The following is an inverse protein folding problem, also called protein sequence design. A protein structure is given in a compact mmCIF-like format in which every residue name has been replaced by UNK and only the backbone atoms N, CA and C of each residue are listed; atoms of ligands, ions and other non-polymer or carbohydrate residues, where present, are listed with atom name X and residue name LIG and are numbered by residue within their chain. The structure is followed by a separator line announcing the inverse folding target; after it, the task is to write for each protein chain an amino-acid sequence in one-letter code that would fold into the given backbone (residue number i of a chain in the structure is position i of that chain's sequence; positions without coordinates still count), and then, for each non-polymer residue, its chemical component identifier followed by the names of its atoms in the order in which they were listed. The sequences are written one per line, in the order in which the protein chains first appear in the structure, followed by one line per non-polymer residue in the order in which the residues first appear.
data_IF_555131341934
#
_entry.id   IF_555131341934
#
_cell.length_a   1.000
_cell.length_b   1.000
_cell.length_c   1.000
_cell.angle_alpha   90.00
_cell.angle_beta   90.00
_cell.angle_gamma   90.00
#
_symmetry.space_group_name_H-M   'P 1'
#
loop_
_entity.id
_entity.type
_entity.pdbx_description
1 polymer ?
#
# COMPACT_ATOMS: atom_id res chain seq x y z
N UNK A 1 9.38 27.71 35.33
CA UNK A 1 9.89 26.28 35.71
C UNK A 1 9.23 25.37 34.69
N UNK A 2 10.46 24.61 34.54
CA UNK A 2 10.44 23.96 33.32
C UNK A 2 9.45 22.57 34.11
N UNK A 3 8.49 21.89 34.01
CA UNK A 3 8.15 21.05 34.15
C UNK A 3 8.18 19.60 34.06
N UNK A 4 9.26 18.81 35.53
CA UNK A 4 9.54 17.88 35.19
C UNK A 4 8.17 16.56 33.98
N UNK A 5 9.61 16.09 33.26
CA UNK A 5 8.56 14.88 31.84
C UNK A 5 7.97 13.90 32.35
N UNK A 6 6.29 13.39 32.67
CA UNK A 6 6.44 12.04 33.18
C UNK A 6 6.57 11.29 32.28
N UNK A 7 6.79 9.72 33.47
CA UNK A 7 7.77 8.68 32.41
C UNK A 7 7.26 8.19 31.33
N UNK A 8 5.62 8.46 30.96
CA UNK A 8 4.97 8.21 30.31
C UNK A 8 5.25 9.29 28.65
N UNK A 9 5.48 10.16 29.06
CA UNK A 9 6.04 11.55 27.97
C UNK A 9 7.35 11.26 27.41
N UNK A 10 8.07 10.44 28.77
CA UNK A 10 9.57 10.16 28.25
C UNK A 10 9.39 9.15 27.05
N UNK A 11 8.81 8.19 27.91
CA UNK A 11 8.99 6.85 26.63
C UNK A 11 7.88 6.74 25.49
N UNK A 12 6.69 8.06 25.49
CA UNK A 12 6.32 8.56 23.78
C UNK A 12 7.44 9.67 23.31
N UNK A 13 8.80 10.42 23.73
CA UNK A 13 9.44 10.85 22.67
C UNK A 13 10.56 10.15 22.50
N UNK A 14 10.81 9.32 23.33
CA UNK A 14 11.72 7.86 23.09
C UNK A 14 11.31 6.95 21.87
N UNK A 15 10.18 6.90 21.59
CA UNK A 15 8.99 6.29 20.52
C UNK A 15 9.61 7.02 19.24
N UNK A 16 8.75 7.90 19.79
CA UNK A 16 8.54 9.09 18.23
C UNK A 16 9.62 9.23 17.56
N UNK A 17 11.05 9.45 17.95
CA UNK A 17 12.47 9.39 17.03
C UNK A 17 12.48 8.51 15.93
N UNK A 18 12.58 6.96 16.68
CA UNK A 18 12.69 5.74 15.96
C UNK A 18 11.66 6.08 15.28
N UNK A 19 10.12 5.97 15.51
CA UNK A 19 9.13 5.96 14.52
C UNK A 19 9.18 6.82 13.34
N UNK A 20 9.74 7.96 12.95
CA UNK A 20 10.04 9.25 12.38
C UNK A 20 10.95 8.55 11.41
N UNK A 21 11.79 8.32 12.01
CA UNK A 21 13.39 7.72 11.00
C UNK A 21 12.34 6.81 10.22
N UNK A 22 12.04 5.60 11.00
CA UNK A 22 11.40 4.27 10.20
C UNK A 22 10.13 5.18 8.83
N UNK A 23 9.65 5.91 9.26
CA UNK A 23 8.86 6.51 8.38
C UNK A 23 8.72 7.34 7.26
N UNK A 24 10.21 7.99 7.52
CA UNK A 24 11.12 8.54 6.45
C UNK A 24 11.39 7.56 5.35
N UNK A 25 12.46 6.36 5.71
CA UNK A 25 12.73 5.62 4.75
C UNK A 25 11.56 5.01 4.20
N UNK A 26 10.24 4.84 5.26
CA UNK A 26 8.97 3.91 4.46
C UNK A 26 8.89 4.60 3.14
N UNK A 27 8.55 6.08 3.75
CA UNK A 27 8.03 7.06 2.49
C UNK A 27 9.05 7.28 1.40
N UNK A 28 10.54 7.16 1.27
CA UNK A 28 10.76 6.88 0.09
C UNK A 28 10.59 5.41 -0.94
N UNK A 29 9.99 4.36 -0.68
CA UNK A 29 8.67 3.50 -1.36
C UNK A 29 7.47 3.72 -1.83
N UNK A 30 7.23 4.69 -0.95
CA UNK A 30 5.55 5.18 -1.58
C UNK A 30 5.43 5.60 -1.63
N UNK A 31 4.31 5.48 -2.92
CA UNK A 31 3.78 6.61 -4.38
C UNK A 31 2.16 6.74 -3.72
N UNK A 32 1.83 7.81 -4.14
CA UNK A 32 0.89 8.35 -3.97
C UNK A 32 0.06 8.34 -5.44
N UNK A 33 -1.24 7.65 -5.71
CA UNK A 33 -2.11 7.57 -6.82
C UNK A 33 -3.48 9.11 -6.70
N UNK A 34 -3.38 9.35 -7.97
CA UNK A 34 -4.03 10.83 -8.09
C UNK A 34 -5.58 10.58 -9.11
N UNK A 35 -6.41 11.03 -9.74
CA UNK A 35 -7.01 10.99 -10.52
C UNK A 35 -7.87 12.45 -10.43
N UNK A 36 -7.84 12.40 -11.58
CA UNK A 36 -8.90 14.10 -11.87
C UNK A 36 -10.81 13.56 -12.13
N UNK A 37 -11.51 14.36 -11.01
CA UNK A 37 -12.99 14.56 -11.02
C UNK A 37 -13.26 15.87 -10.56
N UNK A 38 -14.17 16.21 -11.89
CA UNK A 38 -14.88 17.12 -11.96
C UNK A 38 -13.75 18.97 -12.31
N UNK A 39 -12.89 18.35 -12.82
CA UNK A 39 -11.75 19.28 -12.98
C UNK A 39 -10.25 19.56 -11.60
N UNK A 40 -10.90 18.88 -10.31
CA UNK A 40 -10.04 18.83 -9.28
C UNK A 40 -9.03 17.70 -9.40
N UNK A 41 -8.39 17.70 -9.00
CA UNK A 41 -7.12 16.40 -8.35
C UNK A 41 -7.98 15.87 -7.02
N UNK A 42 -8.05 14.34 -6.97
CA UNK A 42 -8.59 13.77 -6.23
C UNK A 42 -7.18 12.43 -5.23
N UNK A 43 -7.09 12.30 -4.32
CA UNK A 43 -6.49 11.25 -4.21
C UNK A 43 -7.55 9.80 -4.26
N UNK A 44 -6.58 8.71 -4.91
CA UNK A 44 -7.08 7.31 -4.77
C UNK A 44 -6.61 6.41 -4.02
N UNK A 45 -5.55 6.57 -4.00
CA UNK A 45 -4.61 5.35 -3.48
C UNK A 45 -3.52 5.44 -2.89
N UNK A 46 -2.87 4.76 -2.93
CA UNK A 46 -1.31 4.61 -2.23
C UNK A 46 -0.57 3.17 -2.90
N UNK A 47 0.46 3.12 -2.91
CA UNK A 47 0.89 2.12 -3.51
C UNK A 47 2.59 1.80 -2.56
N UNK A 48 3.26 0.81 -3.33
CA UNK A 48 5.01 0.43 -2.63
C UNK A 48 5.63 -0.02 -4.00
N UNK A 49 7.20 1.26 -4.31
CA UNK A 49 7.76 0.37 -5.44
C UNK A 49 8.93 -0.68 -4.85
N UNK A 50 8.95 -1.78 -5.90
CA UNK A 50 9.91 -2.68 -5.91
C UNK A 50 10.89 -2.97 -7.39
N UNK A 51 11.86 -3.49 -7.01
CA UNK A 51 12.59 -3.90 -8.01
C UNK A 51 13.00 -5.39 -7.78
N UNK A 52 12.30 -5.82 -8.76
CA UNK A 52 12.82 -7.65 -8.85
C UNK A 52 13.91 -8.04 -9.90
N UNK A 53 14.59 -9.12 -10.66
CA UNK A 53 15.57 -8.90 -11.72
C UNK A 53 15.51 -7.69 -12.44
N UNK A 54 16.26 -6.77 -12.05
CA UNK A 54 16.11 -5.11 -12.70
C UNK A 54 14.81 -5.19 -13.23
N UNK A 55 13.74 -5.60 -13.40
CA UNK A 55 12.21 -4.92 -13.32
C UNK A 55 11.54 -4.45 -12.12
N UNK A 56 11.30 -2.94 -12.30
CA UNK A 56 10.81 -1.59 -11.72
C UNK A 56 9.02 -2.46 -11.84
N UNK A 57 8.63 -2.16 -10.52
CA UNK A 57 7.58 -3.00 -10.30
C UNK A 57 6.33 -1.66 -9.46
N UNK A 58 5.22 -1.52 -9.67
CA UNK A 58 4.76 -0.77 -8.51
C UNK A 58 3.36 -1.93 -7.96
N UNK A 59 3.28 -2.05 -6.66
CA UNK A 59 2.63 -2.97 -5.95
C UNK A 59 1.45 -2.43 -5.38
N UNK A 60 0.08 -2.34 -5.37
CA UNK A 60 -1.05 -1.72 -4.76
C UNK A 60 -2.56 -2.54 -4.49
N UNK A 61 -3.34 -2.01 -4.47
CA UNK A 61 -4.39 -2.60 -3.75
C UNK A 61 -5.21 -2.75 -4.89
N UNK A 62 -5.76 -4.36 -5.71
CA UNK A 62 -6.14 -3.91 -7.19
C UNK A 62 -7.70 -3.21 -7.67
N UNK A 63 -8.43 -2.85 -6.38
CA UNK A 63 -9.16 -1.70 -6.65
C UNK A 63 -8.80 0.04 -6.75
N UNK A 64 -7.49 0.03 -7.06
CA UNK A 64 -7.00 1.14 -6.99
C UNK A 64 -6.65 1.61 -7.86
N UNK A 65 -6.29 0.55 -8.85
CA UNK A 65 -5.54 0.40 -10.50
C UNK A 65 -6.77 -0.38 -11.46
N UNK A 66 -7.35 -1.12 -10.88
CA UNK A 66 -8.15 -1.97 -11.54
C UNK A 66 -9.43 -1.22 -12.49
N UNK A 67 -9.39 -0.69 -13.87
CA UNK A 67 -10.39 -0.03 -14.21
C UNK A 67 -10.00 1.57 -14.70
N UNK A 68 -8.76 1.36 -13.87
CA UNK A 68 -8.49 3.11 -14.01
C UNK A 68 -7.10 3.38 -13.93
N UNK A 69 -6.23 2.56 -14.08
CA UNK A 69 -4.75 2.51 -14.22
C UNK A 69 -4.39 3.51 -15.19
N UNK A 70 -5.20 3.83 -16.64
CA UNK A 70 -4.72 5.07 -17.35
C UNK A 70 -5.48 6.41 -16.92
N UNK A 71 -6.22 6.54 -16.24
CA UNK A 71 -6.93 7.76 -15.71
C UNK A 71 -6.41 7.96 -14.30
N UNK A 72 -5.49 7.24 -13.99
CA UNK A 72 -4.54 7.44 -12.71
C UNK A 72 -3.04 8.08 -12.54
N UNK A 73 -2.73 9.00 -12.24
CA UNK A 73 -1.68 9.22 -12.07
C UNK A 73 -0.52 9.79 -10.91
N UNK A 74 0.62 10.11 -11.21
CA UNK A 74 1.54 10.73 -9.83
C UNK A 74 1.85 11.62 -10.18
N UNK A 75 2.21 12.27 -9.05
CA UNK A 75 2.64 13.82 -9.11
C UNK A 75 4.11 13.81 -8.58
N UNK A 76 5.05 14.42 -9.57
CA UNK A 76 6.79 13.90 -9.31
C UNK A 76 7.03 15.21 -9.78
N UNK A 77 7.24 16.22 -8.48
CA UNK A 77 7.52 17.98 -9.40
C UNK A 77 8.43 17.88 -10.44
N UNK A 78 8.02 18.86 -11.35
CA UNK A 78 6.61 19.47 -11.44
C UNK A 78 5.59 19.07 -12.17
N UNK A 79 5.85 17.77 -12.92
CA UNK A 79 4.92 16.98 -13.79
C UNK A 79 3.74 15.87 -13.30
N UNK A 80 2.41 15.97 -13.58
CA UNK A 80 1.81 14.55 -13.46
C UNK A 80 2.27 13.39 -14.52
N UNK A 81 2.55 12.35 -13.56
CA UNK A 81 2.96 11.27 -14.85
C UNK A 81 2.21 10.32 -14.61
N UNK A 82 1.60 9.99 -15.46
CA UNK A 82 0.47 8.55 -15.52
C UNK A 82 1.10 7.55 -16.04
N UNK A 83 0.91 6.52 -15.13
CA UNK A 83 2.66 5.38 -15.00
C UNK A 83 1.75 3.78 -16.37
N UNK A 84 2.36 4.04 -17.05
CA UNK A 84 2.78 2.90 -18.17
C UNK A 84 3.21 1.81 -17.83
N UNK A 85 2.44 0.80 -18.43
CA UNK A 85 3.11 -0.95 -18.29
C UNK A 85 2.09 -1.86 -18.20
N UNK A 86 2.42 -2.86 -18.06
CA UNK A 86 1.63 -4.23 -17.60
C UNK A 86 1.11 -4.22 -16.50
N UNK A 87 -0.44 -4.01 -16.23
CA UNK A 87 -1.25 -4.08 -14.90
C UNK A 87 -2.05 -5.72 -14.84
N UNK A 88 -1.25 -6.18 -14.29
CA UNK A 88 -2.08 -7.66 -14.00
C UNK A 88 -2.78 -7.10 -12.59
N UNK A 89 -3.86 -7.92 -11.69
CA UNK A 89 -4.91 -7.82 -10.50
C UNK A 89 -4.85 -9.19 -10.50
N UNK A 90 -5.25 -9.77 -9.68
CA UNK A 90 -5.58 -10.99 -8.83
C UNK A 90 -6.97 -10.81 -8.92
N UNK A 91 -7.58 -12.32 -9.55
CA UNK A 91 -9.10 -12.22 -9.63
C UNK A 91 -9.56 -13.12 -8.75
N UNK A 92 -10.69 -13.18 -8.54
CA UNK A 92 -11.39 -14.82 -7.87
C UNK A 92 -11.90 -15.57 -9.48
N UNK A 93 -12.04 -16.80 -8.71
CA UNK A 93 -12.42 -17.89 -9.79
C UNK A 93 -13.22 -17.46 -10.40
N UNK A 94 -14.16 -17.68 -11.74
CA UNK A 94 -15.31 -17.73 -12.37
C UNK A 94 -16.25 -18.32 -11.93
N UNK A 95 -17.21 -18.21 -11.35
CA UNK A 95 -18.13 -17.06 -12.18
C UNK A 95 -17.70 -15.63 -10.58
N UNK A 96 -16.92 -15.29 -9.85
CA UNK A 96 -16.81 -14.48 -9.29
C UNK A 96 -16.47 -13.19 -9.52
N UNK A 97 -16.89 -12.33 -8.92
CA UNK A 97 -16.85 -10.56 -9.42
C UNK A 97 -15.98 -10.18 -8.56
N UNK A 98 -14.97 -8.86 -9.21
CA UNK A 98 -13.96 -8.11 -8.34
C UNK A 98 -13.86 -8.01 -7.10
N UNK A 99 -15.16 -7.52 -6.51
CA UNK A 99 -15.56 -7.75 -4.81
C UNK A 99 -15.94 -8.56 -3.79
N UNK A 100 -15.43 -9.96 -4.80
CA UNK A 100 -15.29 -11.69 -3.94
C UNK A 100 -13.58 -11.56 -3.58
N UNK A 101 -13.02 -10.74 -4.57
CA UNK A 101 -11.54 -10.83 -4.41
C UNK A 101 -11.33 -10.93 -3.04
N UNK A 102 -10.57 -11.59 -2.02
CA UNK A 102 -10.17 -11.14 -1.05
C UNK A 102 -8.75 -10.94 -1.26
N UNK A 103 -7.90 -11.34 -2.14
CA UNK A 103 -6.76 -11.17 -1.85
C UNK A 103 -6.56 -9.64 -2.39
N UNK A 104 -6.87 -9.03 -3.52
CA UNK A 104 -7.43 -7.61 -3.60
C UNK A 104 -5.49 -6.98 -4.41
N UNK A 105 -4.99 -7.76 -4.91
CA UNK A 105 -3.61 -7.04 -5.17
C UNK A 105 -3.71 -6.98 -6.47
N UNK A 106 -2.71 -5.67 -6.86
CA UNK A 106 -2.58 -5.11 -8.25
C UNK A 106 -0.72 -5.24 -8.33
N UNK A 107 -0.19 -5.52 -9.69
CA UNK A 107 0.97 -5.11 -10.10
C UNK A 107 1.29 -4.55 -10.94
N UNK A 108 1.50 -3.48 -11.57
CA UNK A 108 1.93 -2.69 -12.80
C UNK A 108 3.48 -2.57 -12.67
N UNK A 109 3.79 -4.08 -13.68
CA UNK A 109 5.51 -3.63 -14.25
C UNK A 109 5.54 -2.33 -14.90
N UNK A 110 6.33 -1.47 -15.01
CA UNK A 110 6.60 -0.19 -15.40
C UNK A 110 7.46 -1.03 -16.58
N UNK A 111 7.65 -0.26 -18.24
CA UNK A 111 8.05 -0.27 -18.87
C UNK A 111 9.13 0.63 -19.84
N UNK A 112 8.57 2.01 -19.73
CA UNK A 112 8.28 3.38 -19.63
C UNK A 112 10.13 3.74 -19.41
N UNK A 113 11.47 3.34 -19.96
CA UNK A 113 12.57 3.79 -19.02
C UNK A 113 12.54 5.42 -18.91
N UNK A 114 11.86 6.53 -19.05
CA UNK A 114 11.96 7.99 -18.73
C UNK A 114 11.23 7.76 -17.55
N UNK A 115 9.81 7.14 -17.83
CA UNK A 115 9.23 7.07 -16.39
C UNK A 115 9.94 6.66 -15.06
N UNK A 116 10.64 5.26 -15.76
CA UNK A 116 11.24 4.92 -14.11
C UNK A 116 12.51 5.89 -13.82
N UNK A 117 13.06 6.00 -14.27
CA UNK A 117 14.59 7.36 -14.19
C UNK A 117 13.70 8.25 -13.42
N UNK A 118 12.71 9.22 -13.95
CA UNK A 118 12.13 10.09 -12.77
C UNK A 118 11.65 9.42 -11.25
N UNK A 119 11.47 8.68 -11.87
CA UNK A 119 10.68 7.36 -9.79
C UNK A 119 11.59 7.29 -9.34
N UNK A 120 12.71 6.94 -9.71
CA UNK A 120 14.19 6.40 -9.13
C UNK A 120 14.79 8.00 -8.33
N UNK A 121 14.58 8.91 -9.06
CA UNK A 121 15.18 10.46 -8.45
C UNK A 121 14.44 10.85 -7.26
N UNK A 122 13.03 10.33 -7.31
CA UNK A 122 12.18 11.08 -6.08
C UNK A 122 11.75 9.51 -5.12
N UNK A 123 12.11 8.52 -5.79
CA UNK A 123 12.25 7.30 -4.38
C UNK A 123 12.79 6.42 -4.50
N UNK A 124 12.65 5.53 -3.89
CA UNK A 124 13.78 3.96 -3.63
C UNK A 124 12.85 2.63 -3.62
N UNK A 125 12.89 2.00 -5.01
CA UNK A 125 12.45 1.04 -4.83
C UNK A 125 13.52 -0.21 -4.17
N UNK A 126 12.17 -0.87 -3.35
CA UNK A 126 12.43 -2.33 -2.54
C UNK A 126 12.99 -3.31 -3.08
N UNK A 127 14.15 -3.95 -2.39
CA UNK A 127 14.37 -5.39 -2.99
C UNK A 127 13.51 -6.45 -2.82
N UNK A 128 13.85 -7.79 -2.70
CA UNK A 128 13.29 -8.82 -2.02
C UNK A 128 14.15 -8.67 -0.60
N UNK A 129 14.99 -8.51 -0.17
CA UNK A 129 16.16 -8.57 0.69
C UNK A 129 14.93 -7.72 1.91
N UNK A 130 14.18 -6.76 1.01
CA UNK A 130 13.16 -5.59 2.00
C UNK A 130 12.14 -6.41 2.77
N UNK A 131 11.47 -7.38 1.90
CA UNK A 131 10.03 -8.33 1.89
C UNK A 131 10.10 -9.16 3.48
N UNK A 132 9.31 -9.35 3.89
CA UNK A 132 8.74 -10.39 4.79
C UNK A 132 8.68 -11.55 4.12
N UNK A 133 9.28 -12.90 4.10
CA UNK A 133 9.17 -14.06 3.29
C UNK A 133 8.44 -14.85 4.01
N UNK A 134 8.40 -14.82 5.82
CA UNK A 134 7.89 -15.56 6.70
C UNK A 134 7.58 -15.09 7.66
N UNK A 135 6.28 -15.14 8.66
CA UNK A 135 5.85 -14.53 9.60
C UNK A 135 6.81 -14.99 10.66
N UNK A 136 7.88 -15.68 10.92
CA UNK A 136 8.47 -16.30 12.12
C UNK A 136 9.20 -15.48 12.99
N UNK A 137 9.03 -14.29 12.29
CA UNK A 137 10.48 -13.66 12.73
C UNK A 137 9.14 -12.03 13.22
N UNK A 138 8.75 -11.89 13.49
CA UNK A 138 8.15 -10.14 13.25
C UNK A 138 7.19 -9.83 14.99
N UNK A 139 7.16 -8.24 14.91
CA UNK A 139 7.25 -8.15 16.25
C UNK A 139 5.54 -8.01 16.80
N UNK A 140 4.29 -8.37 15.95
CA UNK A 140 3.41 -8.11 15.99
C UNK A 140 2.72 -6.57 16.22
N UNK A 141 3.64 -5.89 15.99
CA UNK A 141 3.38 -4.60 15.94
C UNK A 141 3.95 -3.81 14.89
N UNK A 142 3.29 -3.47 13.58
CA UNK A 142 3.45 -2.93 12.59
C UNK A 142 3.06 -1.52 12.56
N UNK A 143 3.91 -1.01 11.33
CA UNK A 143 3.47 0.44 10.77
C UNK A 143 3.08 0.49 9.57
N UNK A 144 1.70 1.33 9.44
CA UNK A 144 1.61 1.36 8.06
C UNK A 144 1.24 2.77 8.12
N UNK A 145 1.74 3.60 6.55
CA UNK A 145 2.42 4.52 6.04
C UNK A 145 2.14 4.67 4.78
N UNK A 146 0.78 5.55 4.53
CA UNK A 146 0.19 6.22 3.28
C UNK A 146 -0.85 7.03 3.37
N UNK A 147 -1.31 7.68 1.47
CA UNK A 147 -1.89 9.16 1.94
C UNK A 147 -3.62 9.21 1.82
N UNK A 148 -4.24 9.04 3.22
CA UNK A 148 -5.89 9.16 3.25
C UNK A 148 -5.78 10.55 2.62
N UNK A 149 -7.66 10.23 1.60
CA UNK A 149 -7.24 11.08 0.96
C UNK A 149 -7.80 12.50 1.96
N UNK A 150 -8.88 12.23 2.98
CA UNK A 150 -8.93 13.50 3.79
C UNK A 150 -7.54 14.26 4.19
N UNK A 151 -6.30 13.67 4.12
CA UNK A 151 -5.29 14.33 3.98
C UNK A 151 -4.55 15.68 3.08
N UNK A 152 -5.19 14.79 1.94
CA UNK A 152 -4.92 15.39 0.33
C UNK A 152 -5.72 16.57 0.51
N UNK A 153 -5.15 17.77 -0.33
CA UNK A 153 -6.30 19.04 -0.96
C UNK A 153 -6.01 19.68 -1.89
N UNK A 154 -6.65 20.26 -2.99
CA UNK A 154 -6.47 20.47 -4.23
C UNK A 154 -6.62 22.15 -4.11
N UNK A 155 -6.08 22.76 -4.16
CA UNK A 155 -6.72 24.10 -4.38
C UNK A 155 -5.56 24.84 -5.55
N UNK A 156 -6.23 25.68 -6.80
CA UNK A 156 -5.68 26.03 -7.85
C UNK A 156 -4.78 25.70 -8.65
N UNK A 157 -4.98 24.05 -8.96
CA UNK A 157 -4.08 23.46 -9.33
C UNK A 157 -3.15 22.95 -8.91
N UNK A 158 -2.75 23.40 -7.61
CA UNK A 158 -1.93 22.47 -6.24
C UNK A 158 -2.30 21.97 -5.66
N UNK A 159 -1.63 20.74 -5.41
CA UNK A 159 -1.73 19.44 -4.47
C UNK A 159 -1.39 19.43 -3.26
N UNK A 160 -1.48 19.29 -2.17
CA UNK A 160 -1.19 19.87 -0.87
C UNK A 160 -1.50 18.35 0.00
N UNK A 161 -0.74 17.20 -0.09
CA UNK A 161 -0.86 16.22 0.32
C UNK A 161 0.10 15.79 2.14
N UNK A 162 -0.60 14.93 2.40
CA UNK A 162 0.05 14.69 4.14
C UNK A 162 0.24 13.27 4.05
N UNK A 163 1.50 12.22 4.43
CA UNK A 163 1.20 11.18 4.85
C UNK A 163 0.57 10.45 6.20
N UNK A 164 0.27 9.64 6.38
CA UNK A 164 -0.31 9.54 7.51
C UNK A 164 0.37 8.38 8.38
N UNK A 165 1.09 8.21 9.21
CA UNK A 165 2.12 6.92 9.79
C UNK A 165 0.58 6.68 11.27
N UNK A 166 0.87 5.22 10.90
CA UNK A 166 -0.04 4.58 11.65
C UNK A 166 0.30 3.34 12.36
N UNK A 167 0.72 3.58 13.68
CA UNK A 167 1.01 1.74 14.09
C UNK A 167 -0.38 1.14 15.05
N UNK A 168 -0.15 -0.10 14.63
CA UNK A 168 -1.56 -1.19 14.70
C UNK A 168 -0.90 -2.43 15.25
N UNK A 169 -1.67 -2.99 16.02
CA UNK A 169 -1.35 -3.93 16.06
C UNK A 169 -2.25 -5.30 15.84
N UNK A 170 -1.39 -6.46 15.18
CA UNK A 170 -2.20 -7.64 14.60
C UNK A 170 -2.93 -8.14 15.76
N UNK A 171 -4.39 -8.37 15.33
CA UNK A 171 -5.31 -9.05 16.64
C UNK A 171 -5.14 -10.09 16.26
N UNK A 172 -5.30 -11.05 17.90
CA UNK A 172 -5.15 -12.17 18.59
C UNK A 172 -7.01 -13.01 17.95
N UNK A 173 -7.84 -12.23 18.31
CA UNK A 173 -8.93 -12.53 18.02
C UNK A 173 -9.69 -12.20 16.79
N UNK A 174 -10.02 -12.87 15.85
CA UNK A 174 -10.88 -12.62 14.01
C UNK A 174 -11.23 -13.50 13.95
N UNK A 175 -11.98 -13.62 13.49
CA UNK A 175 -12.92 -15.05 13.22
C UNK A 175 -12.61 -14.76 11.50
N UNK A 176 -11.40 -14.93 10.80
CA UNK A 176 -11.16 -15.15 9.71
C UNK A 176 -11.75 -16.19 8.73
N UNK A 177 -12.76 -17.04 9.69
CA UNK A 177 -13.19 -18.07 8.76
C UNK A 177 -14.61 -17.36 8.38
N UNK A 178 -15.24 -16.57 9.22
CA UNK A 178 -16.85 -15.90 8.95
C UNK A 178 -16.84 -15.00 7.84
N UNK A 179 -15.44 -14.42 7.36
CA UNK A 179 -15.32 -13.37 6.21
C UNK A 179 -14.55 -14.15 5.30
N UNK A 180 -14.57 -15.70 5.36
CA UNK A 180 -13.49 -16.21 3.81
C UNK A 180 -12.51 -15.67 3.81
N UNK A 181 -11.83 -15.42 5.36
CA UNK A 181 -10.20 -15.21 4.75
C UNK A 181 -9.00 -15.96 5.56
N UNK A 182 -7.88 -16.21 5.39
CA UNK A 182 -7.42 -17.10 5.84
C UNK A 182 -5.67 -16.26 6.47
N UNK A 183 -5.53 -16.82 7.48
CA UNK A 183 -4.50 -16.19 8.21
C UNK A 183 -2.95 -16.18 8.05
N UNK A 184 -2.81 -17.44 6.90
CA UNK A 184 -1.57 -17.00 6.24
C UNK A 184 -1.48 -16.56 5.20
N UNK A 185 -2.63 -15.78 4.60
CA UNK A 185 -2.42 -15.35 3.10
C UNK A 185 -3.07 -13.37 3.60
N UNK A 186 -3.83 -13.20 5.08
CA UNK A 186 -3.54 -12.21 5.16
C UNK A 186 -3.64 -12.09 6.81
N UNK A 187 -3.56 -10.22 6.85
CA UNK A 187 -3.33 -10.14 7.65
C UNK A 187 -4.38 -8.92 8.29
N UNK A 188 -4.99 -9.01 9.84
CA UNK A 188 -5.65 -8.43 10.11
C UNK A 188 -5.45 -7.16 11.36
N UNK A 189 -5.57 -6.28 11.23
CA UNK A 189 -5.05 -5.13 12.31
C UNK A 189 -6.22 -4.29 13.04
N UNK A 190 -6.40 -4.59 14.56
CA UNK A 190 -7.02 -3.56 15.13
C UNK A 190 -6.39 -2.30 15.53
N UNK A 191 -7.33 -1.15 14.74
CA UNK A 191 -6.88 0.43 14.92
C UNK A 191 -8.50 1.20 15.81
N UNK A 192 -9.19 0.16 16.06
CA UNK A 192 -10.21 0.76 16.95
C UNK A 192 -10.15 1.82 17.84
N UNK A 193 -10.89 3.25 17.94
CA UNK A 193 -10.80 4.08 18.80
C UNK A 193 -9.67 5.11 18.61
N UNK A 194 -9.18 6.39 19.78
CA UNK A 194 -8.13 7.04 19.37
C UNK A 194 -7.05 6.16 18.80
N UNK A 195 -5.88 6.88 18.35
CA UNK A 195 -4.60 6.62 17.97
C UNK A 195 -3.63 7.50 18.60
N UNK A 196 -2.50 6.75 18.73
CA UNK A 196 -1.25 7.78 19.02
C UNK A 196 -0.30 7.95 18.26
N UNK A 197 0.29 9.34 17.65
CA UNK A 197 0.99 8.82 16.31
C UNK A 197 2.70 10.05 16.96
N UNK A 198 3.34 9.56 15.86
CA UNK A 198 4.83 10.27 16.83
C UNK A 198 5.12 11.53 16.89
N UNK A 199 4.27 12.59 15.98
CA UNK A 199 3.66 13.66 15.77
C UNK A 199 3.06 14.35 17.00
N UNK A 200 2.05 13.56 17.23
CA UNK A 200 0.91 13.94 18.39
C UNK A 200 0.99 12.78 19.63
N UNK A 201 1.60 13.10 20.94
CA UNK A 201 1.23 11.87 22.00
C UNK A 201 0.14 12.11 22.51
N UNK A 202 -0.97 13.12 22.22
CA UNK A 202 -2.22 12.84 22.77
C UNK A 202 -2.90 12.07 22.30
N UNK A 203 -3.58 10.96 22.56
CA UNK A 203 -4.83 10.33 21.46
C UNK A 203 -5.82 11.19 20.97
N UNK A 204 -5.49 10.87 19.92
CA UNK A 204 -6.50 11.66 19.02
C UNK A 204 -7.20 10.93 17.95
N UNK A 205 -8.64 11.22 17.11
CA UNK A 205 -9.04 10.86 16.13
C UNK A 205 -7.72 11.07 14.88
N UNK A 206 -7.58 9.89 14.39
CA UNK A 206 -7.68 9.14 13.00
C UNK A 206 -8.53 10.09 11.59
N UNK A 207 -7.57 10.28 10.86
CA UNK A 207 -8.36 10.99 9.83
C UNK A 207 -9.19 9.53 9.02
N UNK A 208 -10.45 10.32 8.15
CA UNK A 208 -11.06 8.33 7.38
C UNK A 208 -9.56 8.25 6.46
N UNK A 209 -9.84 6.96 6.43
CA UNK A 209 -8.56 6.09 6.20
C UNK A 209 -8.95 5.55 4.43
N UNK A 210 -10.03 6.28 3.72
CA UNK A 210 -9.82 6.39 2.43
C UNK A 210 -8.84 6.71 1.61
N UNK A 211 -7.82 6.27 0.62
CA UNK A 211 -6.81 6.30 0.19
C UNK A 211 -5.98 5.85 0.55
N UNK A 212 -5.38 5.32 1.86
CA UNK A 212 -4.89 4.52 2.28
C UNK A 212 -4.35 2.98 1.86
N UNK A 213 -5.49 2.52 1.03
CA UNK A 213 -5.80 1.30 0.05
C UNK A 213 -4.02 1.48 -0.89
N UNK A 214 -3.45 0.10 -0.70
CA UNK A 214 -2.45 0.01 -1.70
C UNK A 214 -0.74 0.67 -0.87
N UNK A 215 -1.23 0.99 0.39
CA UNK A 215 0.16 1.40 1.31
C UNK A 215 0.72 -0.30 1.82
N UNK A 216 1.82 0.17 1.89
CA UNK A 216 2.63 -0.42 2.80
C UNK A 216 2.35 -0.81 4.02
N UNK A 217 2.37 -2.07 5.02
CA UNK A 217 2.37 -2.31 6.25
C UNK A 217 3.43 -3.01 6.46
N UNK A 218 4.62 -2.55 7.55
CA UNK A 218 5.62 -2.60 7.97
C UNK A 218 5.65 -3.14 9.46
N UNK A 219 6.92 -4.47 9.26
CA UNK A 219 7.65 -4.55 10.33
C UNK A 219 8.62 -3.68 10.95
N UNK A 220 9.01 -3.05 11.99
CA UNK A 220 10.04 -2.17 12.03
C UNK A 220 11.16 -2.61 12.69
N UNK A 221 11.19 -4.17 13.26
CA UNK A 221 12.31 -4.43 13.95
C UNK A 221 12.02 -4.22 15.53
N UNK A 222 12.99 -4.38 15.82
CA UNK A 222 13.59 -4.09 17.66
C UNK A 222 14.52 -2.78 17.42
N UNK A 223 13.86 -1.22 16.91
CA UNK A 223 13.89 0.12 16.96
C UNK A 223 14.83 0.44 18.14
N UNK A 224 14.90 -0.34 19.28
CA UNK A 224 16.08 0.03 20.77
C UNK A 224 17.09 -0.71 20.17
N UNK A 225 17.39 -1.81 19.44
CA UNK A 225 18.55 -2.52 18.99
C UNK A 225 19.14 -2.05 17.68
N UNK A 226 18.56 -1.62 16.94
CA UNK A 226 19.05 -1.27 15.29
C UNK A 226 17.99 -0.11 14.81
N UNK A 227 19.10 0.25 13.85
CA UNK A 227 18.32 1.17 12.78
C UNK A 227 17.33 1.33 12.11
N UNK A 228 16.02 1.80 12.72
CA UNK A 228 14.47 1.76 12.34
C UNK A 228 14.48 1.50 10.66
N UNK A 229 15.39 2.57 10.06
CA UNK A 229 15.32 2.61 8.21
C UNK A 229 15.65 1.23 7.59
N UNK A 230 16.98 0.68 8.48
CA UNK A 230 17.72 -0.52 7.64
C UNK A 230 16.68 -1.99 8.38
N UNK A 231 16.12 -2.08 9.27
CA UNK A 231 15.36 -3.15 10.08
C UNK A 231 14.19 -3.53 9.75
N UNK A 232 13.71 -2.48 9.05
CA UNK A 232 12.14 -2.67 8.42
C UNK A 232 11.66 -3.40 7.50
N UNK A 233 11.32 -4.02 7.56
CA UNK A 233 10.39 -4.92 6.51
C UNK A 233 8.83 -5.30 5.87
N UNK A 234 8.47 -5.45 4.85
CA UNK A 234 7.56 -5.04 4.19
C UNK A 234 6.91 -6.22 4.33
N UNK A 235 5.80 -6.20 4.88
CA UNK A 235 4.69 -7.66 5.49
C UNK A 235 3.33 -7.79 4.86
N UNK A 236 3.02 -6.73 4.09
CA UNK A 236 2.04 -6.86 3.03
C UNK A 236 1.29 -5.70 2.47
N UNK A 237 0.47 -5.65 1.66
CA UNK A 237 0.00 -3.77 1.44
C UNK A 237 -1.88 -4.27 1.90
N UNK A 238 -2.14 -3.03 2.36
CA UNK A 238 -3.06 -2.10 3.21
C UNK A 238 -3.94 -2.78 1.90
N UNK A 239 -4.94 -3.18 2.19
CA UNK A 239 -6.13 -3.25 0.71
C UNK A 239 -7.82 -2.98 1.04
N UNK A 240 -8.10 -2.92 2.58
CA UNK A 240 -9.32 -2.13 2.60
C UNK A 240 -9.51 -1.93 4.40
N UNK A 241 -10.24 -1.40 5.18
CA UNK A 241 -10.88 -0.91 5.85
C UNK A 241 -11.77 -1.65 6.36
N UNK A 242 -11.65 -2.37 7.23
CA UNK A 242 -13.51 -3.34 7.60
C UNK A 242 -13.87 -2.68 8.70
N UNK A 243 -15.08 -2.60 8.41
CA UNK A 243 -15.85 -2.10 10.13
C UNK A 243 -16.68 -3.41 10.57
N UNK A 244 -16.69 -3.77 11.50
CA UNK A 244 -17.34 -5.04 12.03
C UNK A 244 -18.25 -4.52 13.47
N UNK A 245 -19.31 -4.25 13.40
CA UNK A 245 -20.36 -3.41 14.70
C UNK A 245 -19.59 -2.96 14.94
N UNK A 246 -18.58 -1.80 15.68
CA UNK A 246 -18.08 -1.28 16.27
C UNK A 246 -16.14 -1.36 16.12
N UNK A 247 -15.76 -2.07 15.71
CA UNK A 247 -14.50 -2.29 15.75
C UNK A 247 -14.23 -1.92 13.97
N UNK A 248 -13.17 -1.14 14.13
CA UNK A 248 -12.28 -1.07 12.85
C UNK A 248 -10.80 -1.85 12.01
N UNK A 249 -10.48 -2.61 11.35
CA UNK A 249 -9.60 -3.12 11.01
C UNK A 249 -9.21 -3.18 10.16
N UNK A 250 -7.49 -2.80 9.46
CA UNK A 250 -7.30 -2.49 8.69
C UNK A 250 -6.35 -4.67 8.09
N UNK A 251 -7.52 -4.10 6.36
CA UNK A 251 -6.78 -6.11 6.02
C UNK A 251 -5.75 -5.75 5.51
N UNK A 252 -5.01 -6.49 5.49
CA UNK A 252 -3.67 -6.34 4.79
C UNK A 252 -3.51 -7.95 4.10
N UNK A 253 -3.06 -7.70 2.79
CA UNK A 253 -2.92 -8.72 2.23
C UNK A 253 -1.11 -9.11 2.35
N UNK A 254 -0.80 -10.20 2.78
CA UNK A 254 0.92 -11.02 3.07
C UNK A 254 1.33 -10.82 2.19
N UNK A 255 2.96 -9.90 1.99
CA UNK A 255 4.03 -10.12 1.20
C UNK A 255 4.27 -11.57 0.71
N UNK A 256 3.83 -12.80 1.40
CA UNK A 256 4.48 -13.93 0.64
C UNK A 256 3.31 -14.28 -0.42
N UNK A 257 1.88 -13.36 -0.35
CA UNK A 257 1.10 -13.81 -1.43
C UNK A 257 1.26 -12.76 -2.21
N UNK A 258 1.42 -11.45 -2.32
CA UNK A 258 1.92 -10.96 -2.83
C UNK A 258 3.34 -11.43 -4.18
N UNK A 259 4.34 -11.72 -3.72
CA UNK A 259 5.52 -12.67 -3.74
C UNK A 259 4.87 -14.06 -4.98
N UNK A 260 4.43 -14.62 -4.43
CA UNK A 260 3.63 -15.61 -5.23
C UNK A 260 2.75 -14.95 -6.66
N UNK A 261 1.92 -14.04 -6.32
CA UNK A 261 1.46 -13.64 -7.41
C UNK A 261 2.62 -12.94 -8.49
N UNK A 262 3.60 -12.54 -8.09
CA UNK A 262 4.72 -12.02 -8.91
C UNK A 262 5.08 -13.02 -9.54
N UNK A 263 5.76 -14.15 -8.97
CA UNK A 263 6.27 -15.42 -9.35
C UNK A 263 5.68 -15.76 -10.66
N UNK A 264 4.27 -15.86 -9.96
CA UNK A 264 3.47 -16.63 -11.26
C UNK A 264 3.50 -16.00 -12.42
N UNK A 265 2.78 -14.48 -12.25
CA UNK A 265 2.04 -13.35 -12.98
C UNK A 265 3.42 -13.39 -13.98
N UNK A 266 4.71 -12.91 -13.95
CA UNK A 266 5.34 -12.05 -14.48
C UNK A 266 6.84 -12.69 -14.68
N UNK A 267 6.56 -14.39 -14.49
CA UNK A 267 8.02 -15.96 -14.32
C UNK A 267 9.22 -14.80 -13.81
N UNK A 268 8.99 -14.29 -12.76
CA UNK A 268 10.49 -13.98 -11.97
C UNK A 268 11.02 -14.57 -11.24
N UNK A 269 12.15 -14.91 -10.74
CA UNK A 269 13.06 -15.39 -9.86
C UNK A 269 13.30 -14.92 -8.74
N UNK A 270 11.69 -15.37 -7.93
CA UNK A 270 11.56 -15.28 -7.12
C UNK A 270 11.47 -16.73 -6.18
N UNK A 271 11.95 -17.23 -5.00
CA UNK A 271 11.94 -18.26 -4.28
C UNK A 271 10.51 -18.49 -4.15
N UNK A 272 10.15 -20.48 -4.81
CA UNK A 272 9.02 -20.59 -4.12
C UNK A 272 8.72 -20.59 -2.75
N UNK A 273 7.17 -19.50 -2.28
CA UNK A 273 6.96 -19.76 -0.85
C UNK A 273 6.95 -21.19 -0.23
N UNK A 274 7.65 -20.95 0.41
CA UNK A 274 6.99 -22.53 1.69
C UNK A 274 6.27 -22.41 2.84
N UNK A 275 5.52 -21.41 2.98
CA UNK A 275 4.33 -21.07 3.61
C UNK A 275 3.29 -20.80 3.41
N UNK A 276 2.73 -20.36 1.49
CA UNK A 276 2.04 -20.49 1.07
C UNK A 276 1.84 -20.73 -0.20
N UNK A 277 1.14 -21.42 -0.34
CA UNK A 277 0.12 -22.25 -1.85
C UNK A 277 -0.76 -21.36 -2.34
N UNK A 278 -0.67 -20.70 -3.15
CA UNK A 278 -2.09 -19.98 -3.77
C UNK A 278 -2.24 -20.14 -5.17
N UNK A 279 -3.36 -20.73 -5.94
CA UNK A 279 -3.60 -20.61 -7.04
C UNK A 279 -4.12 -19.60 -7.40
N UNK A 280 -3.66 -18.65 -8.36
CA UNK A 280 -4.20 -17.08 -8.28
C UNK A 280 -4.71 -17.06 -9.39
N UNK A 281 -5.81 -16.34 -9.58
CA UNK A 281 -6.61 -16.84 -10.99
C UNK A 281 -5.60 -14.70 -11.11
N UNK A 282 -5.62 -14.60 -12.68
CA UNK A 282 -5.60 -13.31 -13.22
C UNK A 282 -6.15 -12.79 -13.95
N UNK A 283 -6.65 -11.37 -13.59
CA UNK A 283 -7.13 -10.04 -14.45
C UNK A 283 -5.61 -9.78 -15.33
N UNK A 284 -5.20 -9.67 -16.58
CA UNK A 284 -4.77 -8.97 -17.57
C UNK A 284 -5.23 -7.20 -18.23
N UNK A 285 -4.66 -6.01 -18.04
CA UNK A 285 -5.43 -5.09 -18.44
C UNK A 285 -3.56 -4.40 -18.99
N UNK A 286 -3.69 -4.47 -20.36
CA UNK A 286 -2.83 -3.15 -21.31
C UNK A 286 -3.20 -2.50 -21.49
N UNK A 287 -2.07 -0.95 -21.51
CA UNK A 287 -2.54 0.14 -21.94
C UNK A 287 -2.97 0.19 -23.45
N UNK A 288 -2.43 -0.94 -24.57
CA UNK A 288 -2.99 -0.63 -25.67
C UNK A 288 -4.06 -1.07 -25.91
N UNK A 289 -4.74 -2.57 -25.00
CA UNK A 289 -6.31 -2.72 -24.66
C UNK A 289 -7.37 -1.82 -24.62
N UNK A 290 -6.49 -0.60 -23.28
CA UNK A 290 -7.42 0.37 -22.70
C UNK A 290 -7.69 1.16 -23.90
N UNK A 291 -6.37 1.68 -24.90
CA UNK A 291 -6.67 2.80 -25.45
C UNK A 291 -7.76 2.33 -26.46
N UNK A 292 -7.25 0.68 -27.02
CA UNK A 292 -8.64 0.48 -27.75
C UNK A 292 -10.14 0.26 -27.52
N UNK A 293 -10.26 0.22 -26.37
CA UNK A 293 -11.80 0.37 -26.11
C UNK A 293 -12.13 1.85 -25.54
N UNK A 294 -10.77 2.79 -25.70
CA UNK A 294 -11.75 4.32 -25.22
C UNK A 294 -12.15 4.42 -26.89
N UNK A 295 -11.36 3.91 -27.82
CA UNK A 295 -11.14 4.60 -29.24
C UNK A 295 -12.71 4.22 -29.41
N UNK A 296 -13.23 2.46 -29.48
CA UNK A 296 -14.22 2.31 -29.66
C UNK A 296 -15.57 3.01 -29.14
N UNK A 297 -15.17 3.24 -27.73
CA UNK A 297 -16.08 3.99 -27.16
C UNK A 297 -16.51 5.31 -27.62
N UNK A 298 -15.47 5.89 -28.03
CA UNK A 298 -15.67 7.05 -28.55
C UNK A 298 -16.47 7.11 -30.02
N UNK A 299 -16.11 6.09 -30.98
CA UNK A 299 -16.38 6.04 -32.34
C UNK A 299 -18.19 5.35 -31.85
N UNK A 300 -19.13 4.85 -30.92
CA UNK A 300 -20.15 4.46 -30.72
C UNK A 300 -21.13 5.70 -30.25
N UNK A 301 -20.28 6.44 -29.72
CA UNK A 301 -20.89 8.04 -28.88
C UNK A 301 -20.72 8.90 -29.89
N UNK A 302 -20.19 9.03 -31.06
CA UNK A 302 -20.48 9.20 -32.43
C UNK A 302 -21.51 9.42 -33.44
N UNK A 303 -21.92 8.46 -33.49
CA UNK A 303 -23.21 8.04 -34.23
C UNK A 303 -24.41 8.16 -33.57
#
# INVERSE_FOLDING_TARGET
MAATPTPSSLLQEVKAHPLSIATAAILRSTIQFFYTRKGRIAACGSGVLLTVDNRFIVVTAAHVLAGQAYTTFVILPPNEVTLAGTLLTTSPPPPGRRQDDKIDLAVLELTDEGQIARLQEAYQFLTLNELSTSPRHLTDVYLSVGFPAAKTRSFNGHVKTAPYPLQVQQTKEFDYAGLRLHPGTHLVLDFTGDVLSAANPQPHRRPKMEGISGSGLWDTGNFLLGDPAHERKLVGIVTEELTLRRHKYLLVTRTTVLLEFMRQSFNLNIPVSTTVKVNLGRGLQRLTDWQAKQAAAAATSSA
#
